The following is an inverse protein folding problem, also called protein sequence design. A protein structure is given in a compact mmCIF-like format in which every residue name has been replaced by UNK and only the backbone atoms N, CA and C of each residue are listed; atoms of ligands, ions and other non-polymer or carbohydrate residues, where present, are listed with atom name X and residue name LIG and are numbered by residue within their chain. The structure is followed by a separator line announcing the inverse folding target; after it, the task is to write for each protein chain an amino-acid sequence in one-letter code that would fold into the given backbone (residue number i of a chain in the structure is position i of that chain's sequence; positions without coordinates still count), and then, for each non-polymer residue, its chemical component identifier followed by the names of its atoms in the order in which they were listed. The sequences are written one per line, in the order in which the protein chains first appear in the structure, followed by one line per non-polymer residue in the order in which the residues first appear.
data_IF_926780895154
#
_entry.id   IF_926780895154
#
_cell.length_a   1.000
_cell.length_b   1.000
_cell.length_c   1.000
_cell.angle_alpha   90.00
_cell.angle_beta   90.00
_cell.angle_gamma   90.00
#
_symmetry.space_group_name_H-M   'P 1'
#
loop_
_entity.id
_entity.type
_entity.pdbx_description
1 polymer ?
#
# COMPACT_ATOMS: atom_id res chain seq x y z
N UNK A 1 -25.76 0.59 24.30
CA UNK A 1 -25.59 -0.94 24.38
C UNK A 1 -24.53 -1.39 22.90
N UNK A 2 -22.94 -1.47 22.94
CA UNK A 2 -21.93 -1.45 21.84
C UNK A 2 -22.54 -2.77 21.44
N UNK A 3 -22.69 -3.38 20.20
CA UNK A 3 -22.74 -4.65 19.38
C UNK A 3 -21.20 -4.85 19.02
N UNK A 4 -20.47 -5.62 19.54
CA UNK A 4 -19.22 -5.91 18.91
C UNK A 4 -19.31 -6.79 18.10
N UNK A 5 -19.10 -6.37 16.84
CA UNK A 5 -18.78 -8.27 15.69
C UNK A 5 -17.42 -8.50 15.46
N UNK A 6 -17.25 -9.45 15.85
CA UNK A 6 -15.78 -10.28 15.70
C UNK A 6 -15.86 -10.57 13.69
N UNK A 7 -14.58 -9.78 13.02
CA UNK A 7 -14.43 -9.80 11.82
C UNK A 7 -13.24 -10.32 12.01
N UNK A 8 -12.26 -11.21 11.74
CA UNK A 8 -11.30 -11.39 11.45
C UNK A 8 -10.30 -10.84 12.35
N UNK A 9 -9.46 -11.05 13.50
CA UNK A 9 -8.23 -11.20 13.89
C UNK A 9 -7.94 -9.40 14.00
N UNK A 10 -9.07 -8.77 13.77
CA UNK A 10 -8.44 -7.12 14.48
C UNK A 10 -9.93 -6.66 15.28
N UNK A 11 -9.67 -5.99 16.64
CA UNK A 11 -10.84 -5.44 17.19
C UNK A 11 -10.95 -4.00 16.70
N UNK A 12 -12.10 -3.93 15.21
CA UNK A 12 -11.98 -2.40 14.98
C UNK A 12 -13.78 -1.74 16.04
N UNK A 13 -13.16 -0.46 16.98
CA UNK A 13 -13.95 -0.17 17.73
C UNK A 13 -14.74 0.78 16.74
N UNK A 14 -15.82 -0.08 16.69
CA UNK A 14 -17.02 1.14 15.81
C UNK A 14 -17.69 1.87 16.59
N UNK A 15 -17.40 3.23 16.76
CA UNK A 15 -17.81 4.46 17.25
C UNK A 15 -19.09 4.89 15.85
N UNK A 16 -19.80 4.94 17.03
CA UNK A 16 -21.79 5.17 16.12
C UNK A 16 -21.54 6.42 15.74
N UNK A 17 -20.43 7.15 15.53
CA UNK A 17 -20.67 8.76 15.01
C UNK A 17 -20.52 8.77 13.64
N UNK A 18 -20.74 7.83 12.91
CA UNK A 18 -20.40 7.75 10.95
C UNK A 18 -21.93 7.03 10.68
N UNK A 19 -23.16 7.48 11.20
CA UNK A 19 -24.06 6.72 10.50
C UNK A 19 -25.53 7.46 9.98
N UNK A 20 -24.70 8.79 9.82
CA UNK A 20 -25.67 9.67 8.98
C UNK A 20 -24.72 10.12 7.30
N UNK A 21 -23.93 9.37 6.74
CA UNK A 21 -23.17 9.86 5.68
C UNK A 21 -23.75 9.28 4.41
N UNK A 22 -23.77 7.83 4.44
CA UNK A 22 -24.48 6.79 3.58
C UNK A 22 -26.25 7.21 3.16
N UNK A 23 -27.05 7.66 3.60
CA UNK A 23 -28.43 8.09 2.70
C UNK A 23 -28.36 8.65 2.10
N UNK A 24 -27.60 8.47 0.93
CA UNK A 24 -28.46 9.13 -0.35
C UNK A 24 -27.60 8.55 -1.88
N UNK A 25 -28.17 7.09 -2.13
CA UNK A 25 -28.04 6.49 -2.96
C UNK A 25 -29.83 6.02 -3.31
N UNK A 26 -30.90 6.25 -3.48
CA UNK A 26 -31.91 6.79 -3.55
C UNK A 26 -32.16 5.56 -4.77
N UNK A 27 -31.98 4.22 -4.65
CA UNK A 27 -32.43 3.05 -5.33
C UNK A 27 -34.16 2.97 -5.62
N UNK A 28 -34.31 3.63 -6.79
CA UNK A 28 -35.81 3.66 -7.40
C UNK A 28 -36.12 1.92 -7.25
N UNK A 29 -37.28 1.78 -6.63
CA UNK A 29 -38.14 0.71 -6.09
C UNK A 29 -37.98 -0.71 -7.58
N UNK A 30 -37.98 -1.94 -7.73
CA UNK A 30 -38.90 -2.59 -8.25
C UNK A 30 -39.67 -3.05 -7.15
N UNK A 31 -40.68 -3.36 -7.03
CA UNK A 31 -41.45 -4.19 -6.47
C UNK A 31 -42.19 -5.81 -7.68
N UNK A 32 -41.27 -6.24 -6.85
CA UNK A 32 -41.92 -8.08 -6.88
C UNK A 32 -41.61 -8.94 -6.35
N UNK A 33 -41.72 -9.43 -5.05
CA UNK A 33 -41.31 -10.47 -4.89
C UNK A 33 -42.72 -11.20 -4.46
N UNK A 34 -42.95 -12.34 -4.45
CA UNK A 34 -43.94 -13.25 -4.32
C UNK A 34 -43.87 -13.47 -2.57
N UNK A 35 -44.97 -14.12 -2.12
CA UNK A 35 -45.07 -14.11 -0.50
C UNK A 35 -44.99 -15.75 -0.45
N UNK A 36 -43.36 -16.22 -0.54
CA UNK A 36 -42.67 -17.61 0.08
C UNK A 36 -43.65 -18.37 1.37
N UNK A 37 -44.51 -19.25 1.24
CA UNK A 37 -44.87 -19.81 2.65
C UNK A 37 -44.09 -20.00 3.50
N UNK A 38 -44.51 -19.72 4.84
CA UNK A 38 -43.64 -20.71 5.63
C UNK A 38 -44.31 -22.36 5.56
N UNK A 39 -42.93 -23.33 5.47
CA UNK A 39 -42.94 -24.31 5.70
C UNK A 39 -41.64 -24.47 7.11
N UNK A 40 -42.23 -24.67 8.37
CA UNK A 40 -41.49 -25.34 8.77
C UNK A 40 -40.98 -26.45 8.63
N UNK A 41 -39.91 -26.74 8.66
CA UNK A 41 -38.84 -28.01 8.61
C UNK A 41 -38.09 -28.37 9.57
N UNK A 42 -38.09 -28.95 10.37
CA UNK A 42 -36.98 -29.82 11.78
C UNK A 42 -36.09 -30.02 10.67
N UNK A 43 -34.42 -29.00 10.74
CA UNK A 43 -33.76 -29.84 10.23
C UNK A 43 -32.72 -29.04 11.08
N UNK A 44 -32.61 -28.13 11.85
CA UNK A 44 -31.49 -27.79 12.93
C UNK A 44 -30.74 -28.27 13.32
N UNK A 45 -31.34 -29.36 13.82
CA UNK A 45 -30.67 -30.41 15.13
C UNK A 45 -29.59 -31.54 14.38
N UNK A 46 -29.27 -31.49 13.06
CA UNK A 46 -28.62 -32.44 12.25
C UNK A 46 -27.09 -31.49 11.65
N UNK A 47 -27.65 -30.31 11.24
CA UNK A 47 -26.26 -29.31 11.36
C UNK A 47 -25.40 -28.88 12.72
N UNK A 48 -26.36 -29.19 13.79
CA UNK A 48 -25.35 -28.46 14.79
C UNK A 48 -24.53 -29.85 15.31
N UNK A 49 -24.90 -31.13 14.94
CA UNK A 49 -24.09 -32.38 15.31
C UNK A 49 -22.94 -32.35 14.55
N UNK A 50 -23.00 -31.92 13.53
CA UNK A 50 -21.84 -31.97 12.04
C UNK A 50 -20.78 -30.64 12.57
N UNK A 51 -21.27 -29.70 12.94
CA UNK A 51 -20.51 -28.70 13.79
C UNK A 51 -19.46 -28.81 15.21
N UNK A 52 -20.37 -29.73 16.27
CA UNK A 52 -19.30 -30.03 17.34
C UNK A 52 -18.69 -31.34 16.60
N UNK A 53 -18.56 -32.01 15.76
CA UNK A 53 -17.77 -33.54 15.58
C UNK A 53 -16.42 -32.60 14.54
N UNK A 54 -16.67 -31.71 14.07
CA UNK A 54 -15.49 -30.82 13.43
C UNK A 54 -14.61 -30.29 14.46
N UNK A 55 -15.37 -29.06 15.46
CA UNK A 55 -14.15 -28.73 16.68
C UNK A 55 -13.77 -29.35 17.34
N UNK A 56 -14.10 -30.43 17.46
CA UNK A 56 -13.57 -31.98 18.43
C UNK A 56 -12.26 -32.66 17.50
N UNK A 57 -12.75 -32.63 16.54
CA UNK A 57 -11.57 -33.36 15.18
C UNK A 57 -10.38 -32.24 15.45
N UNK A 58 -10.60 -31.40 15.54
CA UNK A 58 -9.31 -30.05 15.35
C UNK A 58 -8.87 -30.10 16.16
N UNK A 59 -9.33 -29.75 17.78
CA UNK A 59 -8.45 -29.99 19.17
C UNK A 59 -7.77 -31.27 19.21
N UNK A 60 -8.00 -32.69 19.14
CA UNK A 60 -7.08 -33.34 18.70
C UNK A 60 -6.30 -33.43 17.70
N UNK A 61 -6.04 -32.98 16.65
CA UNK A 61 -5.27 -32.50 16.22
C UNK A 61 -3.78 -31.58 15.83
N UNK A 62 -4.39 -30.40 16.42
CA UNK A 62 -3.48 -29.38 17.63
C UNK A 62 -3.06 -29.98 18.90
N UNK A 63 -3.23 -31.06 19.33
CA UNK A 63 -2.54 -31.68 20.34
C UNK A 63 -1.36 -32.38 20.41
N UNK A 64 -1.60 -33.05 18.93
CA UNK A 64 -0.32 -33.83 18.16
C UNK A 64 0.80 -33.00 17.75
N UNK A 65 0.38 -31.92 17.50
CA UNK A 65 1.88 -31.38 16.91
C UNK A 65 2.51 -30.44 17.42
N UNK A 66 2.00 -29.94 18.99
CA UNK A 66 3.10 -29.55 19.73
C UNK A 66 3.66 -29.85 21.21
N UNK A 67 3.67 -31.58 20.62
CA UNK A 67 5.07 -32.40 21.05
C UNK A 67 6.34 -32.07 21.00
N UNK A 68 6.48 -31.61 22.59
CA UNK A 68 8.16 -31.23 22.81
C UNK A 68 9.43 -30.32 22.16
N UNK A 69 8.75 -28.99 22.52
CA UNK A 69 9.53 -28.13 22.01
C UNK A 69 11.51 -28.61 22.00
N UNK A 70 12.22 -28.62 20.83
CA UNK A 70 13.46 -29.47 20.94
C UNK A 70 13.82 -27.97 21.83
N UNK A 71 14.74 -29.00 23.13
CA UNK A 71 15.67 -28.15 23.67
C UNK A 71 17.22 -27.55 22.50
N UNK A 72 17.10 -26.38 22.24
CA UNK A 72 17.81 -25.66 21.58
C UNK A 72 18.91 -25.91 22.40
N UNK A 73 19.92 -26.34 21.87
CA UNK A 73 21.47 -26.23 22.53
C UNK A 73 22.26 -25.64 22.46
N UNK A 74 22.13 -24.85 23.54
CA UNK A 74 22.73 -23.99 24.63
C UNK A 74 23.99 -23.50 23.29
N UNK A 75 24.37 -22.11 22.22
CA UNK A 75 25.11 -22.53 21.80
C UNK A 75 26.44 -21.05 22.50
N UNK A 76 27.74 -21.93 22.33
CA UNK A 76 28.65 -21.02 23.25
C UNK A 76 28.78 -19.39 22.59
N UNK A 77 29.60 -18.99 23.40
CA UNK A 77 29.10 -17.15 23.36
C UNK A 77 30.94 -17.06 22.99
N UNK A 78 30.26 -16.98 21.19
CA UNK A 78 31.64 -16.61 20.61
C UNK A 78 31.88 -15.13 20.69
N UNK A 79 33.34 -15.08 21.37
CA UNK A 79 33.08 -13.09 22.16
C UNK A 79 34.24 -13.24 20.27
N UNK A 80 33.53 -12.20 19.65
CA UNK A 80 34.11 -11.29 18.97
C UNK A 80 35.03 -10.46 19.00
N UNK A 81 36.16 -11.44 19.26
CA UNK A 81 37.67 -10.00 19.83
C UNK A 81 37.67 -8.91 18.54
N UNK A 82 37.28 -7.78 18.72
CA UNK A 82 37.38 -6.43 18.14
C UNK A 82 39.54 -6.54 17.86
N UNK A 83 39.69 -6.86 16.40
CA UNK A 83 40.96 -6.47 15.81
C UNK A 83 41.26 -4.95 15.47
N UNK A 84 41.17 -4.25 15.72
CA UNK A 84 41.25 -2.60 15.18
C UNK A 84 42.78 -2.77 14.73
N UNK A 85 43.22 -2.74 13.35
CA UNK A 85 44.58 -2.85 12.95
C UNK A 85 44.45 -2.13 12.12
N UNK A 86 45.06 -0.98 12.16
CA UNK A 86 45.76 0.18 10.96
C UNK A 86 46.43 1.36 11.51
N UNK A 87 47.28 0.59 12.03
CA UNK A 87 48.86 1.87 12.51
C UNK A 87 49.47 1.89 11.07
N UNK A 88 49.11 3.28 10.27
CA UNK A 88 50.14 3.64 9.60
C UNK A 88 50.53 5.23 9.66
N UNK A 89 51.28 5.45 10.06
CA UNK A 89 52.25 6.42 10.85
C UNK A 89 52.87 7.57 9.99
N UNK A 90 52.60 8.82 10.38
CA UNK A 90 53.65 10.10 10.67
C UNK A 90 55.08 10.08 8.78
N UNK A 91 54.64 11.11 8.44
CA UNK A 91 56.08 12.34 7.88
C UNK A 91 55.34 13.44 7.41
N UNK A 92 55.22 14.65 7.03
CA UNK A 92 56.43 15.14 8.17
C UNK A 92 56.61 16.91 7.49
N UNK A 93 56.92 17.72 8.49
CA UNK A 93 56.78 19.21 8.57
C UNK A 93 56.68 20.13 7.70
N UNK A 94 55.96 21.33 7.19
CA UNK A 94 56.36 22.21 6.25
C UNK A 94 54.88 23.23 6.46
N UNK A 95 55.67 24.51 6.05
CA UNK A 95 55.40 25.62 7.68
C UNK A 95 53.76 26.30 6.68
N UNK A 96 53.17 26.94 7.66
CA UNK A 96 51.87 28.23 7.83
C UNK A 96 51.86 28.73 6.77
N UNK A 97 50.96 28.67 6.25
CA UNK A 97 50.67 29.85 4.89
C UNK A 97 49.27 30.67 5.29
N UNK A 98 49.22 31.25 6.46
CA UNK A 98 48.20 32.41 7.04
C UNK A 98 46.95 32.71 5.40
N UNK A 99 46.10 31.64 4.84
CA UNK A 99 45.73 32.52 3.83
C UNK A 99 44.57 32.93 4.41
N UNK A 100 43.93 34.50 4.35
CA UNK A 100 42.47 35.12 5.04
C UNK A 100 41.72 34.07 4.81
N UNK A 101 41.18 33.46 5.73
CA UNK A 101 39.99 32.15 5.14
C UNK A 101 38.62 33.07 5.44
N UNK A 102 38.55 33.47 3.68
CA UNK A 102 37.20 34.30 3.36
C UNK A 102 36.08 32.63 3.65
N UNK A 103 35.42 33.68 4.68
CA UNK A 103 34.26 33.19 4.94
C UNK A 103 33.09 32.74 3.68
N UNK A 104 32.95 31.79 3.51
CA UNK A 104 32.11 31.30 2.75
C UNK A 104 30.37 32.51 2.62
N UNK A 105 30.60 32.78 1.62
CA UNK A 105 29.45 33.78 1.09
C UNK A 105 28.09 33.24 0.87
N UNK A 106 27.50 33.73 2.33
CA UNK A 106 26.05 32.87 2.98
C UNK A 106 25.30 33.00 1.49
N UNK A 107 25.74 31.60 1.46
CA UNK A 107 24.59 30.65 0.53
C UNK A 107 23.00 31.49 1.15
N UNK A 108 22.67 31.60 -0.48
CA UNK A 108 21.11 32.51 -0.72
C UNK A 108 19.97 31.26 0.01
N UNK A 109 19.65 32.24 1.08
CA UNK A 109 18.15 31.65 1.64
C UNK A 109 17.16 30.86 0.80
N UNK A 110 17.48 29.86 0.78
CA UNK A 110 16.13 29.11 -0.41
C UNK A 110 15.22 30.03 -0.06
N UNK A 111 13.65 30.17 -0.61
CA UNK A 111 13.02 30.87 -0.52
C UNK A 111 11.72 29.33 0.39
N UNK A 112 11.44 29.73 1.94
CA UNK A 112 10.85 29.14 2.61
C UNK A 112 9.51 28.91 2.02
N UNK A 113 8.77 27.86 1.03
CA UNK A 113 7.58 27.48 0.95
C UNK A 113 6.88 27.69 1.71
N UNK A 114 5.49 28.09 1.68
CA UNK A 114 4.49 28.69 2.39
C UNK A 114 3.88 26.96 2.83
N UNK A 115 3.81 27.15 4.64
CA UNK A 115 3.66 25.77 4.95
C UNK A 115 2.27 25.33 4.77
N UNK A 116 2.16 23.99 3.46
CA UNK A 116 0.91 23.80 2.50
C UNK A 116 1.20 23.22 1.17
N UNK A 117 2.56 23.53 1.06
CA UNK A 117 2.98 22.31 -0.27
C UNK A 117 2.65 21.37 0.15
N UNK A 118 1.72 20.70 -0.41
CA UNK A 118 1.36 18.59 -0.32
C UNK A 118 2.72 17.97 -1.29
N UNK A 119 2.53 16.68 -1.78
CA UNK A 119 3.50 15.99 -2.22
C UNK A 119 3.49 16.40 -3.32
N UNK A 120 4.65 16.56 -3.79
CA UNK A 120 4.59 16.57 -5.30
C UNK A 120 4.04 15.30 -6.01
N UNK A 121 3.32 16.21 -7.34
CA UNK A 121 2.15 15.30 -8.14
C UNK A 121 1.38 15.27 -7.65
N UNK A 122 0.75 16.06 -6.65
CA UNK A 122 -0.41 15.49 -6.42
C UNK A 122 -1.69 16.55 -7.70
N UNK A 123 -3.06 16.19 -8.00
CA UNK A 123 -4.05 14.86 -7.41
C UNK A 123 -3.42 13.70 -7.91
N UNK A 124 -2.59 13.35 -9.10
CA UNK A 124 -2.93 12.08 -9.64
C UNK A 124 -1.43 11.50 -9.74
N UNK A 125 -0.15 11.53 -9.24
CA UNK A 125 0.71 10.81 -8.29
C UNK A 125 1.39 11.57 -7.29
N UNK A 126 0.30 11.78 -6.42
CA UNK A 126 -0.12 11.66 -5.07
C UNK A 126 0.64 10.74 -4.21
N UNK A 127 1.26 11.33 -3.16
CA UNK A 127 1.77 10.59 -2.50
C UNK A 127 0.85 9.78 -1.26
N UNK A 128 1.16 8.98 -0.57
CA UNK A 128 0.21 8.62 0.81
C UNK A 128 0.33 9.99 1.60
N UNK A 129 -1.27 10.09 2.24
CA UNK A 129 -1.56 11.14 3.03
C UNK A 129 -0.47 11.19 4.26
N UNK A 130 -0.25 12.19 4.87
CA UNK A 130 0.37 11.96 5.95
C UNK A 130 -0.44 11.86 7.00
N UNK A 131 0.05 10.81 7.93
CA UNK A 131 -0.72 10.71 9.17
C UNK A 131 -1.01 11.76 10.46
N UNK A 132 0.61 12.60 10.08
CA UNK A 132 0.68 13.65 11.46
C UNK A 132 0.15 14.83 11.25
N UNK A 133 0.00 15.03 10.18
CA UNK A 133 -0.81 16.57 9.32
C UNK A 133 -2.02 16.12 9.47
N UNK A 134 -2.92 14.90 9.04
CA UNK A 134 -4.09 14.85 8.92
C UNK A 134 -4.66 14.87 10.82
N UNK A 135 -3.79 14.56 11.77
CA UNK A 135 -3.81 14.39 13.21
C UNK A 135 -3.81 15.96 13.60
N UNK A 136 -3.45 17.16 12.45
CA UNK A 136 -3.31 18.49 13.11
C UNK A 136 -2.37 19.06 12.47
N UNK A 137 -1.07 18.48 12.78
CA UNK A 137 0.17 19.13 12.90
C UNK A 137 1.13 17.97 11.82
N UNK A 138 2.18 18.85 10.81
CA UNK A 138 3.30 18.00 10.65
C UNK A 138 4.50 18.96 10.83
N UNK A 139 5.47 18.02 12.06
CA UNK A 139 7.02 19.06 12.46
C UNK A 139 7.94 18.81 11.41
N UNK A 140 7.41 18.17 10.11
CA UNK A 140 8.71 17.85 9.00
C UNK A 140 8.49 19.11 7.91
N UNK A 141 7.58 19.69 8.15
CA UNK A 141 7.49 20.79 7.22
C UNK A 141 7.66 20.30 5.43
N UNK A 142 8.47 20.78 4.55
CA UNK A 142 8.80 20.55 3.37
C UNK A 142 9.48 18.98 3.39
N UNK A 143 10.22 18.56 4.42
CA UNK A 143 10.90 17.40 4.72
C UNK A 143 9.92 16.13 4.69
N UNK A 144 8.63 16.09 4.84
CA UNK A 144 7.41 15.33 5.23
C UNK A 144 7.39 14.70 3.37
N UNK A 145 7.90 13.43 3.63
CA UNK A 145 7.55 12.68 1.92
C UNK A 145 6.41 11.74 1.88
N UNK A 146 5.35 12.92 2.68
CA UNK A 146 3.88 12.01 2.60
C UNK A 146 3.07 13.62 1.85
N UNK A 147 1.97 13.41 1.38
CA UNK A 147 0.69 14.85 1.11
C UNK A 147 0.24 15.39 2.20
N UNK A 148 0.26 16.38 2.46
CA UNK A 148 -0.67 17.68 3.50
C UNK A 148 -1.71 18.27 2.77
N UNK A 149 -1.92 17.48 1.27
CA UNK A 149 -3.57 18.21 1.19
C UNK A 149 -4.73 17.71 1.68
N UNK A 150 -5.38 18.15 1.36
CA UNK A 150 -6.67 16.98 1.70
C UNK A 150 -6.96 16.02 0.59
N UNK A 151 -7.50 14.34 0.87
CA UNK A 151 -7.85 13.69 0.43
C UNK A 151 -9.32 13.33 0.47
N UNK A 152 -9.96 13.17 -0.75
CA UNK A 152 -10.95 12.06 -0.71
C UNK A 152 -10.44 10.65 -0.34
N UNK A 153 -11.39 9.60 0.67
CA UNK A 153 -11.37 8.20 0.79
C UNK A 153 -10.92 7.67 -0.72
N UNK A 154 -10.04 7.58 -0.82
CA UNK A 154 -9.55 6.80 -2.39
C UNK A 154 -10.11 5.09 -2.53
N UNK A 155 -10.95 4.90 -3.44
CA UNK A 155 -10.85 3.18 -3.28
C UNK A 155 -10.22 2.67 -3.44
N UNK A 156 -9.79 1.52 -2.39
CA UNK A 156 -8.81 0.13 -2.20
C UNK A 156 -8.81 -0.98 -3.01
N UNK A 157 -8.13 -1.50 -3.45
CA UNK A 157 -8.89 -3.14 -3.51
C UNK A 157 -8.93 -3.99 -2.29
N UNK A 158 -9.82 -4.66 -2.08
CA UNK A 158 -9.92 -5.20 -0.82
C UNK A 158 -9.21 -6.59 -0.53
N UNK A 159 -9.19 -7.10 0.25
CA UNK A 159 -7.96 -8.30 0.74
C UNK A 159 -8.13 -9.23 -0.30
N UNK A 160 -9.23 -9.87 -0.69
CA UNK A 160 -9.47 -11.10 -1.79
C UNK A 160 -9.01 -10.50 -3.28
N UNK A 161 -9.39 -9.34 -3.45
CA UNK A 161 -8.95 -8.66 -5.18
C UNK A 161 -7.40 -8.71 -4.76
N UNK A 162 -6.62 -8.22 -3.90
CA UNK A 162 -4.90 -7.80 -3.57
C UNK A 162 -4.54 -9.55 -3.75
N UNK A 163 -5.39 -10.41 -2.87
CA UNK A 163 -4.76 -11.92 -3.27
C UNK A 163 -4.67 -12.19 -5.22
N UNK A 164 -5.56 -12.41 -5.19
CA UNK A 164 -6.07 -12.46 -6.72
C UNK A 164 -5.04 -11.80 -7.37
N UNK A 165 -5.15 -10.51 -7.44
CA UNK A 165 -3.99 -9.33 -8.18
C UNK A 165 -2.53 -10.10 -7.84
N UNK A 166 -2.10 -10.58 -6.50
CA UNK A 166 -0.62 -11.16 -6.48
C UNK A 166 -0.59 -12.22 -6.73
N UNK A 167 -1.46 -12.89 -7.28
CA UNK A 167 -1.75 -14.41 -7.76
C UNK A 167 -1.10 -14.77 -9.21
N UNK A 168 -1.77 -13.05 -10.25
CA UNK A 168 -1.23 -13.36 -11.18
C UNK A 168 0.22 -12.68 -11.57
N UNK A 169 0.54 -13.83 -12.83
CA UNK A 169 2.19 -13.21 -13.04
C UNK A 169 2.48 -12.35 -13.81
N UNK A 170 3.02 -11.34 -13.98
CA UNK A 170 3.78 -9.98 -14.30
C UNK A 170 2.80 -9.59 -15.26
N UNK A 171 3.12 -10.64 -16.48
CA UNK A 171 2.47 -10.06 -18.11
C UNK A 171 1.32 -9.85 -17.48
N UNK A 172 0.20 -10.95 -16.97
CA UNK A 172 -0.79 -11.12 -16.83
C UNK A 172 -1.26 -10.22 -16.11
N UNK A 173 -0.67 -8.98 -14.80
CA UNK A 173 -1.27 -8.47 -14.03
C UNK A 173 -1.01 -7.10 -14.99
N UNK A 174 0.23 -6.58 -15.47
CA UNK A 174 -0.06 -5.69 -16.42
C UNK A 174 -1.38 -5.70 -17.82
N UNK A 175 -1.60 -6.91 -18.15
CA UNK A 175 -2.00 -6.67 -19.35
C UNK A 175 -3.76 -6.42 -18.41
N UNK A 176 -4.50 -6.44 -17.09
CA UNK A 176 -4.94 -6.01 -16.50
C UNK A 176 -4.96 -4.83 -16.04
N UNK A 177 -3.79 -4.13 -15.56
CA UNK A 177 -4.08 -3.35 -15.05
C UNK A 177 -3.40 -2.00 -16.07
N UNK A 178 -2.84 -1.89 -17.55
CA UNK A 178 -2.20 -1.32 -18.81
C UNK A 178 -3.45 -0.43 -18.90
N UNK A 179 -4.73 -0.95 -19.68
CA UNK A 179 -6.08 -0.24 -19.46
C UNK A 179 -6.48 1.02 -19.01
N UNK A 180 -5.99 0.68 -17.49
CA UNK A 180 -6.33 1.46 -16.13
C UNK A 180 -5.47 2.68 -16.02
N UNK A 181 -4.44 2.46 -16.49
CA UNK A 181 -3.19 3.20 -16.24
C UNK A 181 -3.15 4.23 -17.29
N UNK A 182 -3.73 3.62 -18.76
CA UNK A 182 -3.82 4.56 -20.21
C UNK A 182 -4.67 5.90 -19.49
N UNK A 183 -6.05 5.08 -18.94
CA UNK A 183 -6.73 5.67 -18.69
C UNK A 183 -6.76 6.66 -18.01
N UNK A 184 -6.27 6.48 -16.66
CA UNK A 184 -5.99 7.65 -15.50
C UNK A 184 -4.91 8.33 -16.05
N UNK A 185 -3.84 8.56 -16.86
CA UNK A 185 -2.95 9.22 -17.54
C UNK A 185 -3.69 10.24 -18.58
N UNK A 186 -4.78 9.42 -19.01
CA UNK A 186 -5.52 10.54 -20.23
C UNK A 186 -6.67 11.44 -19.33
N UNK A 187 -7.04 10.57 -18.15
CA UNK A 187 -8.49 11.28 -17.80
C UNK A 187 -7.53 13.14 -16.86
N UNK A 188 -6.03 12.10 -16.43
CA UNK A 188 -5.40 13.70 -15.55
C UNK A 188 -4.39 14.32 -16.49
N UNK A 189 -4.59 14.21 -18.39
CA UNK A 189 -3.90 15.28 -19.10
C UNK A 189 -2.65 14.81 -18.58
N UNK A 190 -2.20 13.63 -18.53
CA UNK A 190 -0.36 13.45 -18.63
C UNK A 190 0.18 12.94 -19.64
N UNK A 191 1.24 13.61 -19.90
CA UNK A 191 2.05 12.72 -20.96
C UNK A 191 3.18 12.06 -19.88
N UNK A 192 3.23 10.78 -20.22
CA UNK A 192 3.65 10.01 -19.52
C UNK A 192 4.12 8.69 -20.59
N UNK A 193 5.36 9.28 -21.95
CA UNK A 193 5.34 8.36 -23.06
C UNK A 193 6.49 6.67 -22.32
N UNK A 194 7.35 7.73 -21.33
CA UNK A 194 8.25 6.55 -21.38
C UNK A 194 7.65 5.18 -20.39
N UNK A 195 6.48 5.67 -19.51
CA UNK A 195 5.95 4.55 -18.40
C UNK A 195 5.27 3.77 -19.61
N UNK A 196 4.30 4.11 -20.79
CA UNK A 196 3.60 3.78 -21.64
C UNK A 196 4.11 2.53 -22.47
N UNK A 197 5.20 3.14 -23.10
CA UNK A 197 6.08 2.55 -24.04
C UNK A 197 6.89 1.23 -22.75
N UNK A 198 7.00 1.87 -20.99
CA UNK A 198 7.63 0.46 -20.85
C UNK A 198 6.79 -1.14 -20.37
N UNK A 199 5.83 -0.07 -20.11
CA UNK A 199 4.65 -1.55 -19.18
C UNK A 199 4.14 -1.90 -20.63
N UNK A 200 3.74 -1.60 -22.05
CA UNK A 200 3.74 -1.82 -23.57
C UNK A 200 4.08 -2.79 -24.06
N UNK A 201 5.99 -2.67 -23.80
CA UNK A 201 6.68 -3.70 -24.03
C UNK A 201 6.59 -4.49 -23.38
N UNK A 202 6.52 -4.85 -21.77
CA UNK A 202 6.58 -6.03 -20.85
C UNK A 202 5.05 -6.77 -21.38
N UNK A 203 3.70 -6.23 -21.53
CA UNK A 203 2.54 -6.67 -21.76
C UNK A 203 2.98 -7.28 -22.86
N UNK A 204 3.46 -7.16 -24.08
CA UNK A 204 3.62 -8.26 -24.88
C UNK A 204 2.53 -8.54 -25.86
N UNK A 205 2.61 -9.60 -26.20
CA UNK A 205 1.92 -10.57 -26.85
C UNK A 205 0.54 -11.32 -25.22
N UNK A 206 1.06 -11.18 -23.95
CA UNK A 206 0.24 -11.77 -22.84
C UNK A 206 -1.21 -11.45 -22.92
N UNK A 207 -1.90 -12.50 -23.26
CA UNK A 207 -3.61 -12.18 -23.17
C UNK A 207 -4.06 -11.98 -21.66
N UNK A 208 -4.80 -10.75 -21.66
CA UNK A 208 -5.24 -10.58 -20.20
C UNK A 208 -6.54 -12.02 -19.59
N UNK A 209 -6.23 -12.47 -18.65
CA UNK A 209 -6.69 -13.60 -17.70
C UNK A 209 -7.88 -13.01 -17.75
N UNK A 210 -9.19 -13.67 -17.01
CA UNK A 210 -10.46 -13.43 -17.20
C UNK A 210 -10.28 -13.12 -15.82
N UNK A 211 -10.77 -11.43 -15.21
CA UNK A 211 -10.91 -11.35 -13.63
C UNK A 211 -12.72 -11.13 -14.01
N UNK A 212 -12.62 -10.69 -12.46
CA UNK A 212 -14.18 -10.07 -11.93
C UNK A 212 -14.40 -8.98 -12.45
N UNK A 213 -15.69 -8.90 -12.86
CA UNK A 213 -16.40 -7.20 -13.33
C UNK A 213 -16.60 -6.34 -11.72
N UNK A 214 -16.59 -6.78 -10.87
CA UNK A 214 -15.90 -5.94 -9.71
C UNK A 214 -15.06 -5.25 -9.92
N UNK A 215 -13.99 -6.07 -9.70
CA UNK A 215 -12.19 -5.79 -9.39
C UNK A 215 -12.21 -4.88 -10.55
N UNK A 216 -12.73 -4.79 -11.74
CA UNK A 216 -12.56 -3.67 -13.01
C UNK A 216 -13.08 -2.47 -12.66
N UNK A 217 -14.23 -3.04 -11.91
CA UNK A 217 -15.06 -1.27 -11.84
C UNK A 217 -14.14 -0.84 -10.45
N UNK A 218 -13.40 -1.53 -9.97
CA UNK A 218 -12.65 -1.23 -8.00
C UNK A 218 -11.29 -0.28 -9.17
N UNK A 219 -10.30 -0.77 -9.99
CA UNK A 219 -9.24 -0.63 -10.64
C UNK A 219 -9.21 0.35 -11.34
N UNK A 220 -10.46 0.93 -12.07
CA UNK A 220 -11.01 1.87 -13.16
C UNK A 220 -11.14 3.56 -12.00
N UNK A 221 -11.39 3.21 -10.48
CA UNK A 221 -12.09 3.91 -9.57
C UNK A 221 -10.62 4.58 -8.91
N UNK A 222 -9.49 3.53 -8.96
CA UNK A 222 -8.26 3.98 -8.00
C UNK A 222 -7.24 5.15 -9.00
N UNK A 223 -7.10 5.98 -8.02
CA UNK A 223 -5.95 7.17 -8.43
C UNK A 223 -4.50 6.16 -8.96
N UNK A 224 -3.81 7.04 -10.45
CA UNK A 224 -2.60 6.41 -11.20
C UNK A 224 -1.48 5.87 -9.84
N UNK A 225 -1.35 7.07 -8.74
CA UNK A 225 -0.38 6.19 -7.70
C UNK A 225 -0.48 4.82 -7.36
N UNK A 226 -1.86 4.63 -6.71
CA UNK A 226 -2.58 3.31 -6.63
C UNK A 226 -2.22 2.36 -7.50
N UNK A 227 -2.61 2.09 -8.79
CA UNK A 227 -2.10 1.93 -10.22
C UNK A 227 -0.91 1.05 -10.12
N UNK A 228 -0.24 2.26 -10.97
CA UNK A 228 1.26 2.35 -10.14
C UNK A 228 1.65 1.50 -8.87
N UNK A 229 1.64 1.51 -8.07
CA UNK A 229 2.31 0.40 -6.58
C UNK A 229 1.77 -0.60 -6.41
N UNK A 230 0.73 -1.09 -7.67
CA UNK A 230 0.51 -2.26 -7.76
C UNK A 230 1.50 -3.18 -8.52
N UNK A 231 1.98 -2.36 -9.55
CA UNK A 231 2.75 -2.61 -10.43
C UNK A 231 4.37 -2.52 -9.94
N UNK A 232 4.65 -1.27 -9.03
CA UNK A 232 6.06 -1.18 -8.24
C UNK A 232 5.84 -2.46 -7.05
N UNK A 233 4.83 -2.94 -6.98
CA UNK A 233 5.08 -4.40 -5.82
C UNK A 233 6.06 -5.56 -6.21
N UNK A 234 6.10 -5.58 -7.65
CA UNK A 234 6.82 -6.64 -8.61
C UNK A 234 8.29 -6.53 -8.73
N UNK A 235 8.81 -7.65 -8.10
CA UNK A 235 10.30 -7.94 -8.28
C UNK A 235 10.89 -7.17 -10.06
N UNK A 236 11.77 -6.51 -10.63
CA UNK A 236 11.94 -5.90 -11.90
C UNK A 236 11.51 -4.68 -12.28
N UNK A 237 9.98 -4.08 -11.81
CA UNK A 237 9.69 -2.83 -12.25
C UNK A 237 10.00 -2.08 -11.63
N UNK A 238 10.64 -2.19 -10.23
CA UNK A 238 10.47 -1.25 -8.98
C UNK A 238 11.27 0.05 -9.57
N UNK A 239 12.70 -0.52 -9.74
CA UNK A 239 14.12 0.77 -9.85
C UNK A 239 13.60 1.38 -11.01
N UNK A 240 13.29 0.56 -12.36
CA UNK A 240 12.46 1.90 -13.63
C UNK A 240 11.91 2.52 -13.31
N UNK A 241 10.64 2.22 -12.74
CA UNK A 241 9.44 2.37 -13.16
C UNK A 241 9.34 4.18 -11.48
N UNK A 242 10.23 3.88 -10.70
CA UNK A 242 9.89 4.59 -9.02
C UNK A 242 11.06 5.50 -9.91
N UNK A 243 11.90 6.00 -10.63
CA UNK A 243 12.54 6.44 -11.55
C UNK A 243 11.72 7.74 -12.30
N UNK A 244 11.34 7.03 -13.52
CA UNK A 244 10.23 7.47 -14.37
C UNK A 244 8.90 8.21 -13.64
N UNK A 245 8.61 7.48 -12.39
CA UNK A 245 7.12 8.12 -11.55
C UNK A 245 8.13 9.58 -10.97
N UNK A 246 9.35 9.78 -10.49
CA UNK A 246 9.68 10.60 -9.51
C UNK A 246 10.09 11.72 -10.88
N UNK A 247 10.32 11.39 -12.22
CA UNK A 247 10.42 12.38 -12.93
C UNK A 247 9.12 13.14 -13.37
N UNK A 248 7.84 11.84 -13.15
CA UNK A 248 6.74 12.89 -13.12
C UNK A 248 6.43 13.87 -12.58
N UNK A 249 6.65 13.27 -10.96
CA UNK A 249 6.33 14.02 -10.05
C UNK A 249 7.23 15.38 -10.08
N UNK A 250 8.15 15.66 -10.22
CA UNK A 250 9.18 16.69 -10.62
C UNK A 250 8.56 17.75 -11.48
N UNK A 251 7.95 16.96 -12.41
CA UNK A 251 7.08 17.72 -14.07
C UNK A 251 6.06 18.54 -13.23
N UNK A 252 5.38 17.58 -12.54
CA UNK A 252 3.67 18.37 -12.15
C UNK A 252 3.73 19.27 -10.89
N UNK A 253 5.20 19.62 -10.10
CA UNK A 253 5.55 20.80 -9.10
C UNK A 253 4.67 19.83 -8.02
#
# INVERSE_FOLDING_TARGET
MATFRYCNTFIDEVTELQSEFSRSFSRSGSKSCPQLGSHQSSTSDLETTRATSYVAELEGKCSATFGERPQMPAQPETEMTMTTSHSGSVEEAAPESTEPIEMPAAMPATPVQPPGSGSRGHPALCRRPCIRFANGSCDMGDACGYCHYEHSHFVTANKRQRLLLNQLETGELLAVLFPHVRRSLEVAQIEAPDIIAMLEAEVGSTKAPHVDAFLLRTLRRMPLSALLGLIMARPGFRPLLEEQVEVLRCRLG
#
